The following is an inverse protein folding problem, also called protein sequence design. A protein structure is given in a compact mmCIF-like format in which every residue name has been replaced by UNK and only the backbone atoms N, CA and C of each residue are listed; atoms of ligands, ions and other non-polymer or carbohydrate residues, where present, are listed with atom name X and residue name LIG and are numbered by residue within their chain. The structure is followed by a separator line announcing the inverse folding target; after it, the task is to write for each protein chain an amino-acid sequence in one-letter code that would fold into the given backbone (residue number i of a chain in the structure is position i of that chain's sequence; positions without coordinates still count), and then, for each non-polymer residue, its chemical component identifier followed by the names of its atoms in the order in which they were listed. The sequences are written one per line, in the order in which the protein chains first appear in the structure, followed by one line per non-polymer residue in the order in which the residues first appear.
data_IF_918787238193
#
_entry.id   IF_918787238193
#
_cell.length_a   1.000
_cell.length_b   1.000
_cell.length_c   1.000
_cell.angle_alpha   90.00
_cell.angle_beta   90.00
_cell.angle_gamma   90.00
#
_symmetry.space_group_name_H-M   'P 1'
#
loop_
_entity.id
_entity.type
_entity.pdbx_description
1 polymer ?
2 non-polymer ?
3 non-polymer ?
4 water ?
#
# COMPACT_ATOMS: atom_id res chain seq x y z
N UNK A 1 10.51 1.95 -1.89
CA UNK A 1 9.37 1.01 -1.83
C UNK A 1 9.04 0.63 -3.27
N UNK A 2 9.21 -0.63 -3.63
CA UNK A 2 8.99 -1.07 -5.03
C UNK A 2 7.61 -1.70 -5.20
N UNK A 3 7.22 -1.83 -6.43
CA UNK A 3 5.98 -2.59 -6.72
C UNK A 3 6.11 -4.01 -6.20
N UNK A 4 7.28 -4.63 -6.29
CA UNK A 4 7.45 -6.05 -5.87
C UNK A 4 7.26 -6.15 -4.35
N UNK A 5 7.82 -5.18 -3.61
CA UNK A 5 7.70 -5.14 -2.14
C UNK A 5 6.23 -4.94 -1.79
N UNK A 6 5.51 -4.09 -2.53
CA UNK A 6 4.09 -3.83 -2.20
C UNK A 6 3.28 -5.10 -2.47
N UNK A 7 3.57 -5.75 -3.60
CA UNK A 7 2.90 -7.05 -3.87
C UNK A 7 3.05 -8.06 -2.74
N UNK A 8 4.28 -8.24 -2.26
CA UNK A 8 4.53 -9.18 -1.14
C UNK A 8 3.82 -8.72 0.14
N UNK A 9 4.06 -7.47 0.56
CA UNK A 9 3.48 -6.93 1.81
C UNK A 9 1.96 -7.24 1.85
N UNK A 10 1.24 -7.02 0.77
CA UNK A 10 -0.24 -7.07 0.79
C UNK A 10 -0.76 -8.37 0.13
N UNK A 11 0.12 -9.33 -0.17
CA UNK A 11 -0.33 -10.65 -0.67
C UNK A 11 -1.04 -10.56 -2.02
N UNK A 12 -0.59 -9.65 -2.87
CA UNK A 12 -1.36 -9.34 -4.09
C UNK A 12 -1.09 -10.39 -5.15
N UNK A 13 -2.15 -10.82 -5.82
CA UNK A 13 -2.07 -11.72 -6.98
C UNK A 13 -1.42 -10.92 -8.11
N UNK A 14 -0.82 -11.67 -8.97
CA UNK A 14 -0.43 -11.25 -10.34
C UNK A 14 -1.54 -10.41 -11.03
N UNK A 15 -2.81 -10.71 -10.72
CA UNK A 15 -3.93 -9.92 -11.31
C UNK A 15 -4.03 -8.56 -10.61
N UNK A 16 -3.92 -8.57 -9.28
CA UNK A 16 -4.08 -7.34 -8.52
C UNK A 16 -3.03 -6.31 -8.86
N UNK A 17 -1.79 -6.74 -9.14
CA UNK A 17 -0.71 -5.74 -9.38
C UNK A 17 -0.93 -5.03 -10.71
N UNK A 18 -1.88 -5.46 -11.55
CA UNK A 18 -2.23 -4.71 -12.74
C UNK A 18 -2.87 -3.38 -12.36
N UNK A 19 -3.46 -3.35 -11.18
CA UNK A 19 -4.20 -2.18 -10.69
C UNK A 19 -3.65 -1.74 -9.32
N UNK A 20 -2.36 -1.40 -9.28
CA UNK A 20 -1.70 -1.25 -7.97
C UNK A 20 -2.31 -0.12 -7.16
N UNK A 21 -2.64 1.06 -7.76
CA UNK A 21 -3.21 2.09 -6.89
C UNK A 21 -4.56 1.71 -6.29
N UNK A 22 -5.35 0.98 -7.09
CA UNK A 22 -6.70 0.57 -6.62
C UNK A 22 -6.66 -0.56 -5.60
N UNK A 23 -5.78 -1.51 -5.86
CA UNK A 23 -5.75 -2.70 -5.01
C UNK A 23 -4.93 -2.46 -3.72
N UNK A 24 -3.90 -1.63 -3.83
CA UNK A 24 -3.19 0.29 -2.46
C UNK A 24 -4.49 0.62 -1.69
N UNK A 25 -5.43 1.27 -2.47
CA UNK A 25 -6.69 1.74 -1.82
C UNK A 25 -7.37 0.66 -1.00
N UNK A 26 -7.60 -0.48 -1.60
CA UNK A 26 -8.40 -1.54 -0.93
C UNK A 26 -7.63 -2.15 0.26
N UNK A 27 -6.36 -2.52 0.07
CA UNK A 27 -5.58 -3.10 1.18
C UNK A 27 -5.34 -2.06 2.24
N UNK A 28 -5.14 -0.81 1.97
CA UNK A 28 -5.79 1.39 2.81
C UNK A 28 -7.07 1.12 3.64
N UNK A 29 -8.17 0.65 2.93
CA UNK A 29 -9.42 0.38 3.63
C UNK A 29 -9.24 -0.67 4.70
N UNK A 30 -8.68 -1.83 4.30
CA UNK A 30 -8.62 -2.97 5.23
C UNK A 30 -7.70 -2.60 6.39
N UNK A 31 -6.46 -2.21 6.09
CA UNK A 31 -5.38 -0.23 7.25
C UNK A 31 -6.36 0.27 8.28
N UNK A 32 -7.51 0.88 7.71
CA UNK A 32 -8.46 1.57 8.59
C UNK A 32 -9.38 0.60 9.35
N UNK A 33 -9.46 -0.67 9.01
CA UNK A 33 -10.32 -1.62 9.75
C UNK A 33 -11.75 -1.61 9.20
N UNK A 34 -12.02 -1.07 8.04
CA UNK A 34 -13.36 -1.06 7.41
C UNK A 34 -13.43 -2.11 6.34
N UNK A 35 -14.69 -2.43 6.03
CA UNK A 35 -15.08 -3.24 4.87
C UNK A 35 -16.33 -2.58 4.22
N UNK B 1 -1.00 -5.13 9.93
CA UNK B 1 -0.35 -3.87 9.66
C UNK B 1 -1.18 -2.71 10.22
N UNK B 2 -0.66 -1.91 11.13
CA UNK B 2 -1.38 -0.73 11.68
C UNK B 2 -1.33 0.46 10.72
N UNK B 3 -2.23 1.43 10.94
CA UNK B 3 -2.16 2.71 10.17
C UNK B 3 -0.84 3.44 10.39
N UNK B 4 -0.27 3.35 11.58
CA UNK B 4 1.04 4.01 11.87
C UNK B 4 2.13 3.32 11.04
N UNK B 5 2.06 2.00 10.96
CA UNK B 5 3.04 1.26 10.11
C UNK B 5 2.86 1.64 8.63
N UNK B 6 1.61 1.90 8.17
CA UNK B 6 1.43 2.29 6.76
C UNK B 6 2.09 3.65 6.54
N UNK B 7 1.87 4.58 7.45
CA UNK B 7 2.57 5.88 7.38
C UNK B 7 4.08 5.67 7.26
N UNK B 8 4.64 4.82 8.09
CA UNK B 8 6.12 4.64 8.12
C UNK B 8 6.56 4.01 6.79
N UNK B 9 5.88 2.95 6.35
CA UNK B 9 6.28 2.15 5.15
C UNK B 9 6.20 3.01 3.89
N UNK B 10 5.13 3.79 3.75
CA UNK B 10 4.84 4.65 2.55
C UNK B 10 5.45 6.05 2.71
N UNK B 11 6.04 6.38 3.87
CA UNK B 11 6.61 7.71 4.14
C UNK B 11 5.58 8.81 3.96
N UNK B 12 4.51 8.78 4.75
CA UNK B 12 3.40 9.76 4.67
C UNK B 12 3.57 10.91 5.66
N UNK B 19 -8.38 10.79 4.76
CA UNK B 19 -8.56 9.50 4.04
C UNK B 19 -7.20 8.86 3.73
N UNK B 20 -6.83 7.92 4.59
CA UNK B 20 -5.70 7.04 4.30
C UNK B 20 -5.84 6.24 3.03
N UNK B 21 -7.06 5.71 2.72
CA UNK B 21 -7.18 4.99 1.48
C UNK B 21 -6.86 5.84 0.27
N UNK B 22 -7.37 7.08 0.26
CA UNK B 22 -7.11 7.98 -0.87
C UNK B 22 -5.65 8.41 -1.00
N UNK B 23 -5.09 8.80 0.12
CA UNK B 23 -3.75 9.38 0.14
C UNK B 23 -2.66 8.32 -0.04
N UNK B 24 -2.92 7.15 0.46
CA UNK B 24 -2.67 4.80 -0.25
C UNK B 24 -2.68 4.89 -1.74
N UNK B 25 -3.85 5.26 -2.38
CA UNK B 25 -3.99 5.32 -3.82
C UNK B 25 -3.00 6.32 -4.44
N UNK B 26 -2.88 7.51 -3.91
CA UNK B 26 -2.04 8.55 -4.55
C UNK B 26 -0.57 8.21 -4.35
N UNK B 27 -0.13 7.87 -3.14
CA UNK B 27 1.32 7.56 -2.93
C UNK B 27 1.67 6.29 -3.68
N UNK B 28 0.85 5.33 -3.75
CA UNK B 28 0.13 3.73 -5.52
C UNK B 28 0.50 4.39 -6.79
N UNK B 29 -0.11 5.54 -7.16
CA UNK B 29 0.16 6.27 -8.43
C UNK B 29 1.64 6.75 -8.47
N UNK B 30 2.10 7.36 -7.37
CA UNK B 30 3.42 8.02 -7.38
C UNK B 30 4.47 6.93 -7.46
N UNK B 31 4.37 5.82 -6.86
CA UNK B 31 4.62 3.71 -6.97
C UNK B 31 4.71 3.44 -8.40
N UNK B 32 3.60 3.74 -9.25
CA UNK B 32 3.62 3.47 -10.71
C UNK B 32 4.42 4.53 -11.47
N UNK B 33 4.77 5.66 -10.86
CA UNK B 33 5.65 6.70 -11.42
C UNK B 33 5.05 7.31 -12.67
X LIG C 1 -13.68 -2.18 -2.09
X LIG C 1 -13.19 -1.07 -1.16
X LIG C 1 -13.93 -3.29 -1.54
X LIG C 1 -12.24 -1.48 -0.25
X LIG C 1 -12.63 -0.07 -1.88
X LIG C 1 -14.08 -0.53 -0.43
X LIG C 1 -13.80 -1.82 -3.29
X LIG D 1 -5.86 2.85 -12.63
#
# INVERSE_FOLDING_TARGET
LSEEEIQRIFGLSSEQIKSLPEEXYKKXVEXTGYM
LSEEEIQRIFGLSSEQIKSLPEEXYKKXVEXTGYX
TFA C1 C2 O F1 F2 F3 OXT
MG MG
#
